data_IF_160734318395
#
_entry.id   IF_160734318395
#
_cell.length_a   1.000
_cell.length_b   1.000
_cell.length_c   1.000
_cell.angle_alpha   90.00
_cell.angle_beta   90.00
_cell.angle_gamma   90.00
#
_symmetry.space_group_name_H-M   'P 1'
#
loop_
_entity.id
_entity.type
_entity.pdbx_description
1 polymer ?
#
# COMPACT_ATOMS: atom_id res chain seq x y z
N UNK A 1 22.06 -10.90 30.48
CA UNK A 1 22.67 -11.35 29.08
C UNK A 1 24.00 -11.95 29.34
N UNK A 2 25.15 -11.61 30.12
CA UNK A 2 26.69 -12.11 30.75
C UNK A 2 26.59 -13.36 30.76
N UNK A 3 25.41 -13.60 31.67
CA UNK A 3 25.73 -15.02 32.48
C UNK A 3 24.56 -16.24 31.20
N UNK A 4 24.55 -15.75 29.95
CA UNK A 4 23.84 -16.25 28.98
C UNK A 4 25.11 -16.72 28.54
N UNK A 5 25.69 -15.57 27.74
CA UNK A 5 26.86 -15.60 26.62
C UNK A 5 28.29 -16.40 27.32
N UNK A 6 28.06 -16.75 29.03
CA UNK A 6 29.29 -17.32 29.40
C UNK A 6 28.43 -18.94 29.57
N UNK A 7 27.65 -19.69 29.91
CA UNK A 7 26.65 -20.69 29.25
C UNK A 7 26.97 -21.38 27.87
N UNK A 8 26.80 -20.57 27.06
CA UNK A 8 26.45 -20.69 26.06
C UNK A 8 27.95 -20.94 25.16
N UNK A 9 28.83 -19.96 25.28
CA UNK A 9 29.78 -19.97 24.62
C UNK A 9 31.03 -21.29 25.21
N UNK A 10 30.41 -21.97 26.49
CA UNK A 10 31.00 -22.22 27.19
C UNK A 10 31.02 -24.28 26.65
N UNK A 11 29.52 -24.05 25.88
CA UNK A 11 28.89 -25.37 25.68
C UNK A 11 29.59 -26.11 24.24
N UNK A 12 30.59 -24.89 23.71
CA UNK A 12 31.18 -25.25 22.82
C UNK A 12 32.57 -26.09 22.94
N UNK A 13 32.99 -26.13 23.93
CA UNK A 13 34.13 -26.36 24.57
C UNK A 13 33.59 -27.66 25.27
N UNK A 14 32.28 -28.11 25.93
CA UNK A 14 31.69 -29.15 26.76
C UNK A 14 31.38 -29.96 25.43
N UNK A 15 30.41 -29.50 24.57
CA UNK A 15 29.73 -30.43 23.55
C UNK A 15 31.00 -30.62 22.46
N UNK A 16 32.38 -30.40 22.56
CA UNK A 16 33.41 -30.14 21.16
C UNK A 16 33.29 -31.94 20.27
N UNK A 17 32.74 -32.61 20.73
CA UNK A 17 32.49 -34.05 19.78
C UNK A 17 31.42 -33.82 19.29
N UNK A 18 30.28 -33.80 19.75
CA UNK A 18 29.03 -33.82 19.02
C UNK A 18 28.85 -32.73 18.02
N UNK A 19 29.59 -31.49 18.61
CA UNK A 19 29.24 -30.09 17.41
C UNK A 19 30.10 -30.75 15.77
N UNK A 20 31.38 -31.30 16.40
CA UNK A 20 32.32 -31.26 15.31
C UNK A 20 31.79 -32.88 14.41
N UNK A 21 31.26 -33.47 15.15
CA UNK A 21 29.79 -34.28 14.16
C UNK A 21 28.95 -33.99 13.36
N UNK A 22 28.28 -32.90 14.24
CA UNK A 22 27.21 -32.18 13.03
C UNK A 22 27.67 -31.14 12.20
N UNK A 23 28.50 -30.83 12.45
CA UNK A 23 29.37 -29.36 11.15
C UNK A 23 29.90 -30.07 10.15
N UNK A 24 30.45 -31.41 10.01
CA UNK A 24 30.70 -32.09 9.05
C UNK A 24 31.55 -31.68 8.33
N UNK A 25 32.60 -30.78 9.32
CA UNK A 25 33.63 -30.20 8.45
C UNK A 25 33.59 -28.42 8.83
N UNK A 26 32.58 -28.14 8.68
CA UNK A 26 32.25 -26.75 8.60
C UNK A 26 33.18 -25.99 9.77
N UNK A 27 33.71 -24.99 9.39
CA UNK A 27 34.18 -24.19 10.23
C UNK A 27 32.95 -22.64 10.57
N UNK A 28 32.89 -22.32 12.16
CA UNK A 28 32.48 -22.15 12.68
C UNK A 28 32.92 -20.28 12.84
N UNK A 29 32.93 -19.21 11.73
CA UNK A 29 33.71 -17.91 12.30
C UNK A 29 32.96 -17.05 13.14
N UNK A 30 31.52 -17.04 13.80
CA UNK A 30 30.75 -16.26 14.24
C UNK A 30 30.02 -16.83 15.01
N UNK A 31 30.02 -16.62 16.34
CA UNK A 31 29.07 -16.57 17.30
C UNK A 31 28.35 -15.59 18.21
N UNK A 32 27.16 -15.61 17.86
CA UNK A 32 26.17 -14.29 17.88
C UNK A 32 25.25 -14.18 18.95
N UNK A 33 25.38 -13.11 19.91
CA UNK A 33 24.38 -13.38 21.19
C UNK A 33 22.91 -12.28 20.39
N UNK A 34 22.28 -12.81 19.88
CA UNK A 34 21.06 -11.53 19.59
C UNK A 34 20.52 -11.25 20.49
N UNK A 35 20.08 -9.94 21.20
CA UNK A 35 19.31 -9.18 22.50
C UNK A 35 18.14 -8.59 21.92
N UNK A 36 17.26 -8.14 22.76
CA UNK A 36 16.12 -7.42 22.28
C UNK A 36 17.03 -5.83 22.06
N UNK A 37 17.35 -5.36 23.00
CA UNK A 37 18.27 -4.21 23.32
C UNK A 37 19.64 -4.55 24.11
N UNK A 38 20.97 -3.33 23.49
CA UNK A 38 21.65 -3.82 24.03
C UNK A 38 22.29 -2.51 24.51
N UNK A 39 22.21 -2.40 26.15
CA UNK A 39 22.05 -1.06 26.77
C UNK A 39 23.14 -1.42 27.93
N UNK A 40 23.71 -2.38 28.25
CA UNK A 40 25.06 -2.52 29.19
C UNK A 40 26.17 -3.18 27.94
N UNK A 41 27.26 -2.06 27.82
CA UNK A 41 28.54 -2.31 27.44
C UNK A 41 29.17 -3.51 27.72
N UNK A 42 28.54 -3.92 29.76
CA UNK A 42 29.54 -5.32 29.65
C UNK A 42 29.00 -6.54 29.53
N UNK A 43 28.16 -6.72 28.71
CA UNK A 43 27.67 -7.50 27.48
C UNK A 43 29.07 -7.85 26.87
N UNK A 44 29.05 -6.95 25.94
CA UNK A 44 29.80 -7.17 24.85
C UNK A 44 31.39 -7.47 25.20
N UNK A 45 31.72 -6.82 26.42
CA UNK A 45 33.07 -7.11 27.10
C UNK A 45 33.02 -8.50 27.22
N UNK A 46 31.99 -9.47 27.90
CA UNK A 46 32.05 -10.61 28.09
C UNK A 46 31.77 -11.38 27.07
N UNK A 47 31.46 -11.54 26.37
CA UNK A 47 31.52 -11.78 24.65
C UNK A 47 32.99 -12.07 24.30
N UNK A 48 33.30 -10.76 24.00
CA UNK A 48 34.47 -11.00 23.89
C UNK A 48 35.76 -11.81 24.51
N UNK A 49 35.74 -11.49 25.78
CA UNK A 49 36.47 -11.97 26.73
C UNK A 49 36.30 -13.76 26.48
N UNK A 50 35.26 -13.62 26.71
CA UNK A 50 34.78 -15.56 26.78
C UNK A 50 35.14 -16.33 25.77
N UNK A 51 34.73 -15.77 24.41
CA UNK A 51 34.93 -15.98 22.92
C UNK A 51 36.49 -16.25 22.43
N UNK A 52 37.31 -15.13 22.95
CA UNK A 52 38.78 -15.62 23.06
C UNK A 52 38.88 -16.62 23.71
N UNK A 53 38.60 -16.66 25.33
CA UNK A 53 38.71 -18.04 25.87
C UNK A 53 38.41 -19.29 25.12
N UNK A 54 37.52 -19.41 24.77
CA UNK A 54 36.86 -20.14 23.35
C UNK A 54 37.67 -20.68 22.51
N UNK A 55 38.33 -19.70 21.49
CA UNK A 55 39.11 -20.03 20.78
C UNK A 55 40.51 -20.50 21.32
N UNK A 56 41.08 -20.06 22.47
CA UNK A 56 42.64 -20.47 23.16
C UNK A 56 42.18 -21.92 23.32
N UNK A 57 41.10 -22.58 23.81
CA UNK A 57 40.85 -23.86 23.71
C UNK A 57 41.08 -24.79 22.44
N UNK A 58 41.41 -24.14 21.33
CA UNK A 58 41.40 -24.98 20.29
C UNK A 58 40.67 -25.74 19.36
N UNK A 59 39.76 -25.09 19.67
CA UNK A 59 38.28 -26.23 18.93
C UNK A 59 39.02 -26.90 17.06
N UNK A 60 38.54 -27.70 16.79
CA UNK A 60 38.74 -28.18 15.18
C UNK A 60 37.95 -27.26 14.52
N UNK A 61 36.49 -27.14 15.11
CA UNK A 61 35.57 -26.47 14.27
C UNK A 61 35.44 -25.18 14.62
N UNK A 62 36.50 -24.31 14.84
CA UNK A 62 36.24 -22.96 15.38
C UNK A 62 37.19 -22.09 13.95
N UNK A 63 36.84 -21.05 12.92
CA UNK A 63 38.03 -20.52 11.77
C UNK A 63 39.03 -19.87 12.97
N UNK A 64 40.00 -19.39 12.34
CA UNK A 64 41.02 -19.09 13.29
C UNK A 64 40.64 -17.29 13.67
N UNK A 65 39.74 -16.57 12.49
CA UNK A 65 39.24 -15.76 12.61
C UNK A 65 37.65 -15.60 13.47
N UNK A 66 37.48 -16.77 14.07
CA UNK A 66 36.66 -16.80 15.00
C UNK A 66 35.98 -15.31 15.99
N UNK A 67 35.03 -15.10 16.32
CA UNK A 67 34.62 -13.44 17.14
C UNK A 67 33.42 -14.17 17.93
N UNK A 68 33.28 -13.92 19.05
CA UNK A 68 31.51 -13.48 19.73
C UNK A 68 31.36 -12.18 19.79
N UNK A 69 29.99 -12.30 18.96
CA UNK A 69 29.26 -10.37 18.27
C UNK A 69 28.33 -10.58 19.58
N UNK A 70 27.93 -9.35 19.84
CA UNK A 70 26.63 -8.85 20.25
C UNK A 70 26.02 -7.94 19.37
N UNK A 71 24.77 -8.39 18.54
CA UNK A 71 23.55 -8.10 18.18
C UNK A 71 22.47 -7.45 18.49
N UNK A 72 21.98 -6.23 18.16
CA UNK A 72 20.43 -5.89 18.43
C UNK A 72 19.62 -5.44 17.67
N UNK A 73 18.46 -5.64 17.56
CA UNK A 73 17.33 -4.98 16.85
C UNK A 73 17.72 -3.83 15.80
N UNK A 74 18.43 -3.00 16.15
CA UNK A 74 18.78 -1.48 16.28
C UNK A 74 19.73 -1.44 14.84
N UNK A 75 20.93 -2.75 14.98
CA UNK A 75 22.09 -2.79 13.88
C UNK A 75 21.29 -3.48 12.61
N UNK A 76 20.53 -4.41 12.71
CA UNK A 76 19.78 -4.33 11.54
C UNK A 76 18.29 -3.75 11.04
N UNK A 77 18.36 -2.26 11.77
CA UNK A 77 17.37 -1.45 10.85
C UNK A 77 17.31 -1.27 9.39
N UNK A 78 18.30 -0.99 8.80
CA UNK A 78 18.32 -0.94 7.32
C UNK A 78 17.53 -2.27 6.65
N UNK A 79 17.81 -3.79 7.46
CA UNK A 79 17.49 -4.60 6.55
C UNK A 79 16.02 -5.26 7.20
N UNK A 80 15.50 -4.74 8.43
CA UNK A 80 13.61 -4.43 8.80
C UNK A 80 13.23 -3.89 8.11
N UNK A 81 13.72 -2.35 7.78
CA UNK A 81 13.38 -1.52 7.27
C UNK A 81 12.92 -2.18 5.85
N UNK A 82 14.10 -2.92 4.68
CA UNK A 82 13.80 -3.20 4.06
C UNK A 82 13.09 -4.70 3.65
N UNK A 83 12.75 -5.21 4.77
CA UNK A 83 12.00 -6.63 5.07
C UNK A 83 10.60 -5.77 5.00
N UNK A 84 10.13 -4.81 5.85
CA UNK A 84 8.85 -4.07 5.61
C UNK A 84 8.61 -3.66 4.51
N UNK A 85 9.15 -2.76 3.90
CA UNK A 85 9.27 -2.48 2.52
C UNK A 85 8.92 -3.41 1.24
N UNK A 86 9.41 -4.15 1.81
CA UNK A 86 9.19 -5.90 0.76
C UNK A 86 7.94 -6.71 1.04
N UNK A 87 7.72 -6.39 2.60
CA UNK A 87 6.09 -6.99 3.17
C UNK A 87 5.67 -5.63 2.94
N UNK A 88 5.64 -4.73 1.99
CA UNK A 88 4.50 -3.38 2.30
C UNK A 88 4.00 -3.97 0.61
N UNK A 89 2.60 -4.40 0.51
CA UNK A 89 1.65 -4.64 -0.54
C UNK A 89 2.14 -5.72 -1.59
N UNK A 90 0.79 -6.16 -1.33
CA UNK A 90 0.63 -7.54 -2.63
C UNK A 90 0.82 -6.46 -4.06
N UNK A 91 1.71 -7.14 -4.95
CA UNK A 91 2.28 -6.34 -5.98
C UNK A 91 1.04 -6.56 -6.93
N UNK A 92 0.57 -5.60 -6.87
CA UNK A 92 -1.15 -5.03 -7.61
C UNK A 92 -0.28 -5.32 -9.18
N UNK A 93 -0.96 -5.59 -10.44
CA UNK A 93 -0.74 -6.00 -11.58
C UNK A 93 -2.17 -4.67 -12.31
N UNK A 94 -1.96 -3.83 -12.52
CA UNK A 94 -3.02 -3.27 -12.93
C UNK A 94 -3.04 -3.62 -14.60
N UNK A 95 -3.79 -4.34 -14.78
CA UNK A 95 -3.98 -4.90 -15.70
C UNK A 95 -5.24 -3.84 -16.63
N UNK A 96 -4.65 -3.47 -17.94
CA UNK A 96 -5.57 -2.50 -18.45
C UNK A 96 -5.91 -3.50 -19.65
N UNK A 97 -7.28 -3.12 -19.63
CA UNK A 97 -8.27 -3.65 -20.44
C UNK A 97 -7.78 -3.29 -21.98
N UNK A 98 -8.14 -4.09 -23.15
CA UNK A 98 -8.15 -4.04 -24.11
C UNK A 98 -9.17 -2.92 -25.11
N UNK A 99 -9.06 -2.59 -26.46
CA UNK A 99 -10.18 -2.24 -27.00
C UNK A 99 -11.34 -2.91 -26.96
N UNK A 100 -11.41 -4.09 -27.08
CA UNK A 100 -12.35 -4.81 -27.40
C UNK A 100 -13.35 -4.86 -26.41
N UNK A 101 -12.29 -5.33 -25.12
CA UNK A 101 -13.01 -5.18 -23.74
C UNK A 101 -13.66 -3.48 -23.54
N UNK A 102 -13.08 -2.80 -23.74
CA UNK A 102 -13.61 -1.48 -23.39
C UNK A 102 -15.13 -1.02 -24.70
N UNK A 103 -14.95 -1.39 -25.86
CA UNK A 103 -16.02 -1.14 -26.51
C UNK A 103 -17.54 -2.03 -26.33
N UNK A 104 -17.36 -3.26 -25.83
CA UNK A 104 -18.38 -4.12 -25.71
C UNK A 104 -18.79 -3.36 -24.24
N UNK A 105 -17.93 -3.08 -23.39
CA UNK A 105 -18.14 -2.60 -22.11
C UNK A 105 -19.11 -1.07 -22.60
N UNK A 106 -18.61 -0.67 -23.31
CA UNK A 106 -19.33 0.41 -24.18
C UNK A 106 -20.80 0.81 -24.57
N UNK A 107 -20.99 -0.47 -24.94
CA UNK A 107 -21.93 -0.78 -25.44
C UNK A 107 -23.37 -1.17 -24.57
N UNK A 108 -22.67 -1.56 -23.36
CA UNK A 108 -23.60 -2.15 -22.79
C UNK A 108 -24.31 -1.16 -21.51
N UNK A 109 -23.34 -0.34 -21.31
CA UNK A 109 -22.85 1.22 -20.00
C UNK A 109 -24.21 2.09 -21.04
N UNK A 110 -25.04 2.45 -20.12
CA UNK A 110 -26.52 3.30 -20.68
C UNK A 110 -25.87 4.64 -21.11
N UNK A 111 -26.32 5.63 -22.04
CA UNK A 111 -26.46 6.98 -22.44
C UNK A 111 -26.13 7.85 -21.44
N UNK A 112 -26.71 7.51 -20.01
CA UNK A 112 -26.43 8.20 -19.24
C UNK A 112 -25.21 8.89 -18.71
N UNK A 113 -24.26 8.11 -19.11
CA UNK A 113 -22.66 8.40 -18.59
C UNK A 113 -22.24 9.18 -19.59
N UNK A 114 -22.60 9.28 -20.81
CA UNK A 114 -22.39 10.59 -21.86
C UNK A 114 -23.13 11.65 -21.65
N UNK A 115 -24.56 11.71 -21.31
CA UNK A 115 -25.25 13.11 -20.99
C UNK A 115 -24.62 13.38 -19.11
N UNK A 116 -24.47 12.88 -18.44
CA UNK A 116 -23.22 12.93 -16.75
C UNK A 116 -22.21 14.23 -17.82
N UNK A 117 -21.26 13.36 -18.85
CA UNK A 117 -19.92 13.88 -19.64
C UNK A 117 -20.39 15.17 -20.05
N UNK A 118 -21.11 15.38 -20.73
CA UNK A 118 -21.70 16.75 -21.42
C UNK A 118 -22.36 17.76 -20.65
N UNK A 119 -22.86 17.44 -19.70
CA UNK A 119 -23.21 18.59 -17.90
C UNK A 119 -22.02 18.41 -17.64
N UNK A 120 -20.55 17.65 -17.38
CA UNK A 120 -19.97 17.68 -16.42
C UNK A 120 -18.50 19.28 -17.16
N UNK A 121 -18.49 18.73 -18.48
CA UNK A 121 -18.16 19.49 -19.63
C UNK A 121 -18.59 19.68 -20.90
N UNK A 122 -19.47 21.35 -21.19
CA UNK A 122 -20.47 21.46 -21.87
C UNK A 122 -19.48 21.99 -22.98
N UNK A 123 -18.43 22.21 -23.01
CA UNK A 123 -17.40 22.77 -24.04
C UNK A 123 -16.48 21.66 -24.97
N UNK A 124 -17.10 20.43 -24.82
CA UNK A 124 -17.06 19.36 -25.47
C UNK A 124 -17.67 18.84 -26.67
N UNK A 125 -16.78 18.86 -27.83
CA UNK A 125 -17.10 18.03 -28.78
C UNK A 125 -18.26 16.56 -28.74
N UNK A 126 -18.74 15.87 -29.49
CA UNK A 126 -19.38 14.98 -29.49
C UNK A 126 -18.47 13.51 -29.42
N UNK A 127 -16.98 13.80 -29.93
CA UNK A 127 -15.66 12.91 -30.35
C UNK A 127 -15.39 13.38 -28.77
N UNK A 128 -15.00 14.43 -28.37
CA UNK A 128 -14.20 14.34 -27.25
C UNK A 128 -15.40 13.74 -26.29
N UNK A 129 -16.26 13.63 -26.25
CA UNK A 129 -17.37 13.30 -24.96
C UNK A 129 -17.47 11.72 -25.13
N UNK A 130 -17.16 10.91 -26.95
CA UNK A 130 -17.36 10.06 -27.05
C UNK A 130 -15.59 8.85 -26.04
N UNK A 131 -14.86 9.54 -26.51
CA UNK A 131 -13.34 9.64 -25.94
C UNK A 131 -13.17 9.77 -24.37
N UNK A 132 -13.98 10.84 -23.66
CA UNK A 132 -14.02 10.44 -21.87
C UNK A 132 -14.48 9.50 -21.83
N UNK A 133 -15.97 8.86 -22.35
CA UNK A 133 -16.82 7.91 -22.11
C UNK A 133 -15.92 6.62 -21.77
N UNK A 134 -15.30 6.47 -23.30
CA UNK A 134 -14.60 4.98 -23.29
C UNK A 134 -13.16 5.48 -22.30
N UNK A 135 -12.90 6.51 -21.80
CA UNK A 135 -11.76 6.86 -20.90
C UNK A 135 -12.41 5.96 -19.43
N UNK A 136 -13.26 6.73 -19.05
CA UNK A 136 -13.88 6.32 -17.93
C UNK A 136 -13.82 5.21 -17.89
N UNK A 137 -14.61 4.31 -18.74
CA UNK A 137 -14.90 2.69 -18.69
C UNK A 137 -13.45 2.02 -18.72
N UNK A 138 -12.31 2.10 -19.60
CA UNK A 138 -10.74 1.69 -19.17
C UNK A 138 -10.46 2.31 -17.71
N UNK A 139 -10.49 2.94 -17.17
CA UNK A 139 -10.83 3.21 -15.91
C UNK A 139 -11.08 2.29 -14.88
N UNK A 140 -12.19 2.48 -14.88
CA UNK A 140 -13.49 1.52 -14.30
C UNK A 140 -13.07 -0.08 -13.83
N UNK A 141 -12.60 -0.45 -15.81
CA UNK A 141 -12.60 -1.92 -15.61
C UNK A 141 -11.11 -2.41 -15.29
N UNK A 142 -10.47 -1.20 -15.09
CA UNK A 142 -8.47 -1.40 -14.99
C UNK A 142 -8.80 -1.77 -13.19
N UNK A 143 -9.96 -0.52 -12.57
CA UNK A 143 -9.97 -0.69 -11.49
C UNK A 143 -10.58 -1.87 -10.47
N UNK A 144 -11.80 -2.09 -11.31
CA UNK A 144 -12.29 -4.01 -11.31
C UNK A 144 -11.67 -5.03 -11.21
N UNK A 145 -10.29 -5.16 -11.92
CA UNK A 145 -9.42 -6.16 -12.57
C UNK A 145 -8.50 -6.29 -11.54
N UNK A 146 -8.20 -5.07 -10.57
CA UNK A 146 -7.13 -4.68 -9.50
C UNK A 146 -7.79 -5.26 -7.83
N UNK A 147 -9.12 -5.04 -8.21
CA UNK A 147 -10.16 -5.27 -6.95
C UNK A 147 -10.40 -6.84 -6.52
N UNK A 148 -10.50 -7.00 -8.00
CA UNK A 148 -10.08 -8.77 -8.17
C UNK A 148 -9.25 -9.35 -7.41
N UNK A 149 -8.31 -8.79 -8.08
CA UNK A 149 -6.62 -9.40 -7.81
C UNK A 149 -6.21 -8.89 -6.41
N UNK A 150 -6.84 -7.83 -5.58
CA UNK A 150 -6.63 -7.62 -4.07
C UNK A 150 -7.47 -8.63 -3.49
N UNK A 151 -8.93 -8.87 -3.83
CA UNK A 151 -9.09 -10.37 -2.86
C UNK A 151 -9.19 -11.49 -3.13
N UNK A 152 -7.93 -11.45 -4.11
CA UNK A 152 -7.56 -13.17 -4.47
C UNK A 152 -6.34 -13.20 -3.82
N UNK A 153 -5.82 -12.26 -3.82
CA UNK A 153 -4.01 -12.18 -3.27
C UNK A 153 -3.52 -11.77 -2.08
N UNK A 154 -4.85 -10.77 -1.30
CA UNK A 154 -4.91 -10.07 -0.01
C UNK A 154 -6.06 -9.76 -0.26
N UNK A 155 -6.73 -10.55 0.83
CA UNK A 155 -8.09 -9.92 1.11
C UNK A 155 -8.47 -8.84 2.52
N UNK A 156 -7.42 -8.82 3.41
CA UNK A 156 -7.20 -7.85 4.17
C UNK A 156 -7.43 -6.70 3.45
N UNK A 157 -6.04 -6.54 2.63
CA UNK A 157 -6.22 -5.27 1.82
C UNK A 157 -7.61 -5.11 1.30
N UNK A 158 -8.25 -5.84 0.16
CA UNK A 158 -9.64 -5.63 -0.88
C UNK A 158 -10.66 -5.37 0.58
N UNK A 159 -10.69 -5.89 2.04
CA UNK A 159 -11.77 -5.52 2.80
C UNK A 159 -11.55 -4.12 3.34
N UNK A 160 -10.19 -3.69 3.49
CA UNK A 160 -10.22 -2.20 3.32
C UNK A 160 -10.20 -1.25 2.64
N UNK A 161 -10.35 -1.48 1.05
CA UNK A 161 -10.56 -0.79 0.34
C UNK A 161 -11.98 -0.47 -0.06
N UNK A 162 -12.80 -1.49 0.45
CA UNK A 162 -13.88 -1.98 -0.14
C UNK A 162 -14.84 -0.98 0.92
N UNK A 163 -14.19 -1.27 2.32
CA UNK A 163 -14.67 -0.78 3.53
C UNK A 163 -14.50 0.89 3.30
N UNK A 164 -13.75 1.57 2.73
CA UNK A 164 -13.40 2.70 2.46
C UNK A 164 -14.19 3.65 1.17
N UNK A 165 -14.20 2.64 0.24
CA UNK A 165 -15.36 3.07 -0.63
C UNK A 165 -16.85 3.62 -0.35
N UNK A 166 -16.89 2.23 0.50
CA UNK A 166 -18.30 2.39 0.73
C UNK A 166 -18.64 3.33 1.82
N UNK A 167 -17.96 3.72 2.55
CA UNK A 167 -18.03 5.23 3.38
C UNK A 167 -17.87 6.13 2.42
N UNK A 168 -16.97 6.18 1.57
CA UNK A 168 -16.91 7.65 0.90
C UNK A 168 -18.65 7.87 0.30
N UNK A 169 -18.68 6.22 -0.38
CA UNK A 169 -19.76 6.26 -1.13
C UNK A 169 -21.27 6.67 -0.45
N UNK A 170 -21.53 6.08 1.08
CA UNK A 170 -22.71 6.26 2.02
C UNK A 170 -22.29 8.10 2.13
N UNK A 171 -21.43 9.22 2.59
CA UNK A 171 -20.92 10.36 2.77
C UNK A 171 -21.03 10.78 1.64
N UNK A 172 -21.37 10.45 -0.07
CA UNK A 172 -21.32 11.07 -1.35
C UNK A 172 -23.42 11.06 -1.04
N UNK A 173 -23.63 10.02 -1.26
CA UNK A 173 -25.21 9.93 -1.30
C UNK A 173 -25.85 10.84 0.03
N UNK A 174 -25.35 10.90 1.26
CA UNK A 174 -25.91 11.35 2.73
C UNK A 174 -25.43 13.48 2.54
N UNK A 175 -24.63 13.54 2.01
CA UNK A 175 -23.80 14.81 2.31
C UNK A 175 -24.31 15.49 0.59
N UNK A 176 -24.05 14.96 -0.21
CA UNK A 176 -23.89 15.22 -1.58
C UNK A 176 -22.56 15.44 -1.88
N UNK A 177 -22.62 16.20 -2.95
CA UNK A 177 -20.85 16.97 -3.41
C UNK A 177 -21.12 18.26 -3.30
N UNK A 178 -19.51 18.70 -2.95
CA UNK A 178 -19.46 20.09 -2.52
C UNK A 178 -20.14 21.67 -3.76
N UNK A 179 -20.58 22.19 -3.91
CA UNK A 179 -21.24 23.23 -4.64
C UNK A 179 -19.63 23.86 -5.52
N UNK A 180 -19.54 23.53 -6.77
CA UNK A 180 -18.84 24.04 -8.09
C UNK A 180 -19.09 23.46 -9.41
N UNK A 181 -18.06 24.41 -10.42
CA UNK A 181 -18.22 23.33 -11.47
C UNK A 181 -17.71 21.75 -11.40
N UNK A 182 -19.19 21.22 -12.21
CA UNK A 182 -18.75 19.79 -12.22
C UNK A 182 -17.04 18.95 -12.18
N UNK A 183 -16.38 19.42 -13.27
CA UNK A 183 -14.74 19.26 -13.78
C UNK A 183 -14.16 19.47 -12.10
N UNK A 184 -14.31 20.28 -11.41
CA UNK A 184 -13.60 20.53 -10.35
C UNK A 184 -14.03 19.31 -9.38
N UNK A 185 -15.55 19.31 -9.24
CA UNK A 185 -16.15 18.33 -8.23
C UNK A 185 -15.58 17.10 -8.31
N UNK A 186 -15.39 16.22 -9.67
CA UNK A 186 -14.77 15.37 -10.13
C UNK A 186 -13.47 15.16 -9.53
N UNK A 187 -12.75 16.35 -9.75
CA UNK A 187 -11.22 16.23 -9.30
C UNK A 187 -11.10 16.23 -7.41
N UNK A 188 -11.94 17.00 -7.25
CA UNK A 188 -11.68 17.10 -5.46
C UNK A 188 -12.21 15.49 -5.13
N UNK A 189 -13.03 14.58 -5.60
CA UNK A 189 -13.82 13.82 -5.23
C UNK A 189 -12.70 12.45 -5.25
N UNK A 190 -11.64 12.48 -6.60
CA UNK A 190 -11.04 12.13 -6.77
C UNK A 190 -10.17 12.12 -6.15
N UNK A 191 -9.56 13.25 -5.69
CA UNK A 191 -8.15 12.93 -5.24
C UNK A 191 -8.51 12.93 -3.26
N UNK A 192 -9.94 13.24 -3.05
CA UNK A 192 -10.60 12.71 -1.61
C UNK A 192 -10.39 11.37 -1.46
N UNK A 193 -10.76 10.45 -2.35
CA UNK A 193 -11.09 9.12 -2.46
C UNK A 193 -9.48 8.57 -2.60
N UNK A 194 -8.57 9.25 -2.98
CA UNK A 194 -7.13 8.90 -3.22
C UNK A 194 -6.46 8.79 -1.79
N UNK A 195 -6.61 10.36 -0.84
CA UNK A 195 -6.64 9.97 -0.02
C UNK A 195 -6.98 9.34 0.96
N UNK A 196 -8.43 8.71 1.28
CA UNK A 196 -8.87 7.88 2.04
C UNK A 196 -8.40 6.56 1.58
N UNK A 197 -8.32 5.91 0.24
CA UNK A 197 -7.42 4.85 -0.18
C UNK A 197 -6.43 4.89 0.52
N UNK A 198 -6.00 6.00 0.44
CA UNK A 198 -4.13 6.02 0.36
C UNK A 198 -3.81 5.68 2.12
N UNK A 199 -4.74 6.09 3.16
CA UNK A 199 -4.62 6.03 4.72
C UNK A 199 -5.44 4.68 4.25
N UNK A 200 -6.28 3.80 4.09
CA UNK A 200 -6.78 2.59 4.25
C UNK A 200 -5.76 1.57 3.42
N UNK A 201 -4.98 1.74 2.82
CA UNK A 201 -4.03 0.96 2.31
C UNK A 201 -2.72 1.43 2.27
N UNK A 202 -1.72 1.80 3.20
CA UNK A 202 -0.67 2.22 3.75
C UNK A 202 0.62 1.50 3.16
N UNK A 203 0.32 0.00 2.55
CA UNK A 203 1.25 -0.69 2.32
C UNK A 203 1.29 -0.98 0.54
N UNK A 204 -0.28 -0.24 0.12
CA UNK A 204 -0.15 -0.42 -1.47
C UNK A 204 0.56 0.68 -2.47
N UNK A 205 1.54 0.50 -3.50
CA UNK A 205 1.94 1.26 -4.21
C UNK A 205 0.95 2.21 -4.52
N UNK A 206 1.26 3.97 -4.25
CA UNK A 206 0.91 4.85 -4.95
C UNK A 206 0.01 4.36 -6.35
N UNK A 207 0.50 4.23 -7.11
CA UNK A 207 0.24 4.02 -8.45
C UNK A 207 -1.47 3.31 -8.85
N UNK A 208 -1.46 2.13 -7.96
CA UNK A 208 -2.16 1.31 -7.56
C UNK A 208 -3.39 2.05 -6.98
N UNK A 209 -2.77 2.97 -5.74
CA UNK A 209 -4.17 3.05 -5.12
C UNK A 209 -4.93 4.46 -5.82
N UNK A 210 -4.16 5.31 -6.68
CA UNK A 210 -4.81 6.01 -7.71
C UNK A 210 -5.32 5.73 -8.81
N UNK A 211 -5.03 4.54 -9.30
CA UNK A 211 -5.71 3.51 -10.21
C UNK A 211 -7.02 3.50 -9.80
N UNK A 212 -7.00 2.80 -8.23
CA UNK A 212 -8.65 2.31 -7.84
C UNK A 212 -9.21 3.31 -8.11
N UNK A 213 -8.81 4.54 -7.19
CA UNK A 213 -9.64 5.60 -6.81
C UNK A 213 -10.29 6.40 -8.40
N UNK A 214 -9.53 6.48 -9.07
CA UNK A 214 -9.57 7.14 -10.38
C UNK A 214 -10.71 6.36 -11.24
N UNK A 215 -10.82 4.83 -11.20
CA UNK A 215 -11.72 3.72 -11.82
C UNK A 215 -13.05 3.77 -10.77
N UNK A 216 -12.65 4.13 -9.56
CA UNK A 216 -14.38 4.33 -8.81
C UNK A 216 -15.17 5.50 -8.96
N UNK A 217 -13.99 6.65 -9.05
CA UNK A 217 -15.23 7.74 -9.74
C UNK A 217 -15.98 7.40 -11.37
N UNK A 218 -15.33 6.63 -11.62
CA UNK A 218 -16.12 5.98 -12.98
C UNK A 218 -17.08 5.16 -12.66
N UNK A 219 -16.84 4.36 -11.76
CA UNK A 219 -17.99 3.42 -11.22
C UNK A 219 -19.32 4.09 -10.64
N UNK A 220 -19.11 5.10 -10.14
CA UNK A 220 -19.97 5.90 -9.15
C UNK A 220 -20.94 7.01 -10.46
N UNK A 221 -19.89 7.27 -11.59
CA UNK A 221 -20.66 7.69 -12.98
C UNK A 221 -21.41 6.88 -13.42
N UNK A 222 -21.18 5.54 -13.66
CA UNK A 222 -21.69 4.82 -14.19
C UNK A 222 -22.72 3.97 -13.49
N UNK A 223 -23.00 3.92 -12.10
CA UNK A 223 -24.16 3.51 -11.58
C UNK A 223 -24.70 4.28 -10.66
N UNK A 224 -24.13 4.82 -10.11
CA UNK A 224 -25.18 6.84 -10.36
C UNK A 224 -25.14 6.79 -8.55
N UNK A 225 -24.18 7.24 -7.80
CA UNK A 225 -24.63 7.89 -6.63
C UNK A 225 -23.81 8.96 -7.23
N UNK A 226 -22.93 9.53 -8.23
CA UNK A 226 -23.05 10.92 -8.73
C UNK A 226 -23.32 11.51 -9.61
N UNK A 227 -23.96 12.51 -9.97
CA UNK A 227 -24.60 13.40 -10.54
C UNK A 227 -24.66 14.77 -10.90
N UNK A 228 -24.66 15.58 -11.61
CA UNK A 228 -24.29 17.03 -12.02
C UNK A 228 -25.24 17.57 -12.59
N UNK A 229 -25.83 18.66 -11.42
CA UNK A 229 -26.72 19.76 -12.15
C UNK A 229 -26.72 20.32 -13.50
N UNK A 230 -27.36 20.48 -14.15
CA UNK A 230 -27.64 21.39 -15.29
C UNK A 230 -26.71 23.19 -15.12
N UNK A 231 -25.99 23.27 -15.74
CA UNK A 231 -25.44 24.82 -15.37
C UNK A 231 -26.62 25.55 -15.38
N UNK A 232 -27.05 26.54 -14.32
CA UNK A 232 -27.66 27.31 -14.15
C UNK A 232 -27.57 28.52 -15.62
N UNK A 233 -28.56 28.44 -16.56
CA UNK A 233 -28.72 29.28 -17.34
C UNK A 233 -28.77 31.02 -16.33
N UNK A 234 -27.74 31.13 -16.28
CA UNK A 234 -27.87 32.69 -15.88
C UNK A 234 -27.96 33.58 -16.75
N UNK A 235 -29.63 33.93 -16.29
CA UNK A 235 -30.50 35.21 -17.42
C UNK A 235 -29.63 36.04 -16.92
N UNK A 236 -29.13 37.12 -17.68
CA UNK A 236 -28.80 38.52 -17.84
C UNK A 236 -30.14 38.77 -17.75
N UNK A 237 -31.25 39.02 -16.92
CA UNK A 237 -32.17 39.98 -16.08
C UNK A 237 -33.01 39.33 -15.16
N UNK A 238 -32.08 40.01 -13.74
CA UNK A 238 -32.63 40.51 -12.85
C UNK A 238 -31.47 41.20 -11.89
N UNK A 239 -31.94 42.79 -12.10
CA UNK A 239 -31.11 43.60 -11.10
C UNK A 239 -31.93 43.55 -10.01
N UNK A 240 -31.91 43.46 -8.76
CA UNK A 240 -32.30 43.72 -7.04
C UNK A 240 -33.46 43.41 -7.18
N UNK A 241 -33.22 42.08 -6.10
CA UNK A 241 -34.23 42.20 -4.89
C UNK A 241 -33.63 41.48 -4.08
N UNK A 242 -33.05 42.34 -2.53
CA UNK A 242 -32.69 41.38 -1.53
C UNK A 242 -34.10 40.84 -1.03
N UNK A 243 -33.85 40.14 -0.30
CA UNK A 243 -34.77 39.29 1.53
C UNK A 243 -34.18 38.54 1.38
N UNK A 244 -33.32 37.99 2.53
CA UNK A 244 -33.92 38.56 4.08
C UNK A 244 -34.73 36.20 4.05
N UNK A 245 -33.37 35.66 5.42
CA UNK A 245 -33.53 34.86 6.06
C UNK A 245 -35.30 33.92 5.68
N UNK A 246 -35.40 32.32 5.42
CA UNK A 246 -35.23 31.43 6.94
C UNK A 246 -34.80 30.36 6.25
#
# INVERSE_FOLDING_TARGET
>A
MRAKANRDLNKLVTNKGKILELLGGLKVRRWILLCPFLDDKDVVKTVAKKSQQVMDAGLPFLAPDFRGLVHCQEDFSKEIDRIRLQACGATLILKTPDDDEVSVAGNTISEALAQKIVRAFPQLNPEQVAKRKFGFIRTHIRAENALDQLKRDAPELWERATTAIALEEDRLETSGTVSGPAADLLTIEQDRLYQTLSAALPTLETNAVRAIAMGQIGTWLIECPLDFTPPQVVSHNERARYNLCI
#
